data_IF_798227076237
#
_entry.id   IF_798227076237
#
_cell.length_a   1.000
_cell.length_b   1.000
_cell.length_c   1.000
_cell.angle_alpha   90.00
_cell.angle_beta   90.00
_cell.angle_gamma   90.00
#
_symmetry.space_group_name_H-M   'P 1'
#
loop_
_entity.id
_entity.type
_entity.pdbx_description
1 polymer ?
#
# COMPACT_ATOMS: atom_id res chain seq x y z
N UNK A 1 -30.17 -1.77 1.64
CA UNK A 1 -31.96 -1.60 1.68
C UNK A 1 -32.67 -0.93 0.80
N UNK A 2 -32.97 -1.97 0.00
CA UNK A 2 -34.31 -1.79 -1.41
C UNK A 2 -34.85 -0.48 -1.14
N UNK A 3 -35.67 0.60 -1.88
CA UNK A 3 -36.77 1.24 -1.61
C UNK A 3 -36.95 1.65 -3.20
N UNK A 4 -38.83 0.98 -3.66
CA UNK A 4 -39.00 1.00 -5.05
C UNK A 4 -40.17 1.95 -4.98
N UNK A 5 -39.16 3.08 -6.16
CA UNK A 5 -39.98 4.20 -6.92
C UNK A 5 -40.84 3.83 -7.58
N UNK A 6 -41.86 3.23 -8.02
CA UNK A 6 -43.11 3.11 -9.05
C UNK A 6 -42.89 2.70 -10.55
N UNK A 7 -41.71 2.55 -10.68
CA UNK A 7 -40.78 2.19 -12.09
C UNK A 7 -39.65 1.23 -11.76
N UNK A 8 -39.48 -0.16 -12.97
CA UNK A 8 -38.05 -0.90 -12.34
C UNK A 8 -36.97 -0.03 -12.13
N UNK A 9 -36.71 0.98 -11.23
CA UNK A 9 -35.48 1.31 -11.08
C UNK A 9 -35.15 1.25 -9.59
N UNK A 10 -34.45 0.32 -9.67
CA UNK A 10 -33.45 0.01 -8.40
C UNK A 10 -32.13 1.38 -8.22
N UNK A 11 -32.24 1.76 -6.72
CA UNK A 11 -31.04 3.01 -5.95
C UNK A 11 -30.12 1.28 -5.54
N UNK A 12 -29.16 1.40 -5.73
CA UNK A 12 -28.00 0.49 -5.28
C UNK A 12 -26.71 1.21 -4.55
N UNK A 13 -26.59 1.27 -3.14
CA UNK A 13 -25.79 2.08 -2.17
C UNK A 13 -24.31 1.22 -2.34
N UNK A 14 -23.48 1.43 -2.96
CA UNK A 14 -22.31 0.56 -2.77
C UNK A 14 -21.15 1.32 -1.77
N UNK A 15 -20.34 0.89 -0.92
CA UNK A 15 -19.45 1.33 0.18
C UNK A 15 -18.30 -0.12 -0.03
N UNK A 16 -17.08 0.58 -0.33
CA UNK A 16 -15.84 -0.29 -0.72
C UNK A 16 -15.03 0.15 -1.61
N UNK A 17 -14.39 -0.99 -1.84
CA UNK A 17 -13.55 -0.57 -2.89
C UNK A 17 -13.98 -0.48 -4.51
N UNK A 18 -13.70 1.11 -4.95
CA UNK A 18 -13.86 1.59 -6.14
C UNK A 18 -12.67 1.48 -6.91
N UNK A 19 -13.05 0.97 -8.28
CA UNK A 19 -12.47 1.03 -9.62
C UNK A 19 -12.78 2.64 -10.12
N UNK A 20 -12.05 3.76 -10.51
CA UNK A 20 -12.44 4.96 -10.88
C UNK A 20 -11.06 5.60 -11.66
N UNK A 21 -11.68 6.59 -12.87
CA UNK A 21 -10.34 6.98 -13.18
C UNK A 21 -9.74 8.20 -12.73
N UNK A 22 -8.48 8.97 -13.06
CA UNK A 22 -8.01 9.93 -12.30
C UNK A 22 -8.84 11.31 -12.53
N UNK A 23 -9.58 11.11 -13.05
CA UNK A 23 -10.63 12.70 -13.18
C UNK A 23 -11.31 12.66 -12.17
N UNK A 24 -12.11 11.34 -11.55
CA UNK A 24 -13.20 11.60 -10.57
C UNK A 24 -12.46 11.30 -9.07
N UNK A 25 -10.65 10.83 -9.30
CA UNK A 25 -10.02 11.20 -8.29
C UNK A 25 -9.91 12.90 -7.98
N UNK A 26 -9.56 13.63 -8.66
CA UNK A 26 -9.06 15.34 -8.78
C UNK A 26 -10.04 15.67 -8.93
N UNK A 27 -11.37 15.03 -8.97
CA UNK A 27 -12.36 15.76 -8.37
C UNK A 27 -12.99 16.15 -7.06
N UNK A 28 -12.31 15.07 -6.11
CA UNK A 28 -12.18 15.02 -5.06
C UNK A 28 -11.28 15.56 -4.18
N UNK A 29 -10.27 15.46 -4.33
CA UNK A 29 -8.97 15.94 -4.17
C UNK A 29 -8.04 16.49 -4.95
N UNK A 30 -8.39 17.70 -5.26
CA UNK A 30 -7.57 18.39 -6.86
C UNK A 30 -6.31 18.78 -6.11
N UNK A 31 -6.24 19.00 -5.08
CA UNK A 31 -4.15 18.81 -4.21
C UNK A 31 -3.40 18.00 -4.86
N UNK A 32 -3.58 16.78 -5.22
CA UNK A 32 -3.14 15.86 -5.46
C UNK A 32 -2.02 15.76 -6.70
N UNK A 33 -3.05 16.75 -7.75
CA UNK A 33 -2.53 17.38 -9.43
C UNK A 33 -0.98 17.80 -9.40
N UNK A 34 -0.31 18.39 -8.51
CA UNK A 34 1.09 19.01 -7.99
C UNK A 34 1.98 18.05 -8.17
N UNK A 35 1.55 16.98 -7.46
CA UNK A 35 2.16 15.71 -6.91
C UNK A 35 2.59 14.99 -7.94
N UNK A 36 1.07 14.68 -9.09
CA UNK A 36 0.70 13.76 -10.12
C UNK A 36 1.88 14.12 -11.06
N UNK A 37 1.79 15.88 -11.37
CA UNK A 37 2.67 16.58 -12.24
C UNK A 37 4.36 16.66 -11.85
N UNK A 38 4.82 16.69 -10.94
CA UNK A 38 5.84 16.34 -10.41
C UNK A 38 6.65 15.11 -11.17
N UNK A 39 5.84 13.91 -10.46
CA UNK A 39 6.15 12.69 -11.01
C UNK A 39 6.09 12.37 -12.38
N UNK A 40 5.46 12.93 -13.34
CA UNK A 40 5.51 13.27 -14.68
C UNK A 40 6.31 13.81 -15.39
N UNK A 41 6.48 14.86 -14.67
CA UNK A 41 7.90 16.07 -14.98
C UNK A 41 9.43 14.85 -14.46
N UNK A 42 9.47 13.95 -13.92
CA UNK A 42 10.83 13.16 -13.44
C UNK A 42 10.38 12.29 -14.89
N UNK A 43 9.98 12.20 -15.45
CA UNK A 43 9.82 11.01 -16.49
C UNK A 43 9.33 9.74 -16.11
N UNK A 44 8.63 9.83 -14.47
CA UNK A 44 8.15 8.59 -14.25
C UNK A 44 6.36 8.56 -14.55
N UNK A 45 6.20 7.08 -14.02
CA UNK A 45 4.64 7.11 -14.34
C UNK A 45 4.11 6.82 -13.08
N UNK A 46 3.01 6.85 -12.82
CA UNK A 46 1.66 6.49 -12.16
C UNK A 46 0.38 6.32 -12.19
N UNK A 47 -0.11 5.07 -11.28
CA UNK A 47 -1.33 4.96 -11.04
C UNK A 47 -2.00 4.81 -9.69
N UNK A 48 -3.04 4.77 -9.63
CA UNK A 48 -4.15 4.99 -8.44
C UNK A 48 -4.65 3.10 -8.16
N UNK A 49 -4.65 3.27 -7.00
CA UNK A 49 -4.35 1.81 -6.73
C UNK A 49 -5.18 1.79 -4.73
N UNK A 50 -5.53 0.64 -4.24
CA UNK A 50 -6.80 0.83 -3.26
C UNK A 50 -7.47 1.43 -2.77
N UNK A 51 -8.43 2.00 -4.07
CA UNK A 51 -9.52 3.29 -3.98
C UNK A 51 -10.25 2.59 -3.35
N UNK A 52 -10.89 3.10 -1.99
CA UNK A 52 -12.37 3.00 -1.21
C UNK A 52 -12.61 3.83 -1.04
N UNK A 53 -14.29 4.02 -1.52
CA UNK A 53 -15.12 5.26 -0.93
C UNK A 53 -16.83 4.91 -1.28
N UNK A 54 -17.33 5.79 -1.53
CA UNK A 54 -18.81 5.43 -1.73
C UNK A 54 -19.65 5.86 -3.14
N UNK A 55 -20.38 5.06 -3.71
CA UNK A 55 -20.74 5.04 -5.11
C UNK A 55 -22.33 4.61 -5.03
N UNK A 56 -22.99 5.38 -5.75
CA UNK A 56 -24.76 5.21 -5.91
C UNK A 56 -24.73 4.70 -7.42
N UNK A 57 -25.81 4.09 -7.66
CA UNK A 57 -26.33 3.12 -8.57
C UNK A 57 -27.70 3.38 -9.08
N UNK A 58 -27.71 4.29 -10.22
CA UNK A 58 -29.56 3.94 -10.34
C UNK A 58 -29.65 3.04 -11.49
N UNK A 59 -29.85 2.12 -11.31
CA UNK A 59 -30.41 0.88 -12.36
C UNK A 59 -31.59 0.32 -12.61
N UNK A 60 -32.06 0.68 -14.12
CA UNK A 60 -33.10 0.57 -14.68
C UNK A 60 -33.11 -0.92 -14.95
N UNK A 61 -33.67 -2.01 -14.28
CA UNK A 61 -33.60 -3.17 -14.48
C UNK A 61 -34.39 -4.02 -15.93
N UNK A 62 -35.35 -3.17 -16.93
CA UNK A 62 -35.74 -3.89 -17.95
C UNK A 62 -34.54 -3.67 -19.10
N UNK A 63 -33.73 -2.60 -18.80
CA UNK A 63 -32.67 -2.14 -19.67
C UNK A 63 -31.36 -2.99 -19.05
N UNK A 64 -31.12 -3.43 -18.03
CA UNK A 64 -29.59 -3.73 -17.91
C UNK A 64 -29.26 -5.30 -17.69
N UNK A 65 -28.29 -5.64 -18.36
CA UNK A 65 -28.31 -6.70 -19.11
C UNK A 65 -27.28 -7.66 -17.74
N UNK A 66 -27.99 -8.59 -17.05
CA UNK A 66 -26.63 -9.07 -16.02
C UNK A 66 -26.12 -10.78 -16.78
N UNK A 67 -25.56 -10.75 -16.33
CA UNK A 67 -24.02 -12.39 -16.61
C UNK A 67 -24.27 -12.38 -14.87
N UNK A 68 -24.29 -13.65 -14.85
CA UNK A 68 -24.39 -14.59 -13.86
C UNK A 68 -22.83 -15.53 -13.94
N UNK A 69 -22.09 -15.80 -13.44
CA UNK A 69 -20.52 -16.54 -13.50
C UNK A 69 -20.85 -17.39 -12.47
N UNK A 70 -20.40 -19.27 -12.33
CA UNK A 70 -20.27 -19.84 -11.29
C UNK A 70 -18.83 -20.04 -11.35
N UNK A 71 -18.10 -19.77 -9.87
CA UNK A 71 -16.31 -20.41 -10.36
C UNK A 71 -16.86 -21.30 -9.03
N UNK A 72 -16.30 -22.71 -9.67
CA UNK A 72 -16.77 -23.86 -8.84
C UNK A 72 -15.03 -24.02 -7.70
N UNK A 73 -14.97 -24.44 -6.97
CA UNK A 73 -14.29 -24.45 -5.86
C UNK A 73 -12.53 -25.33 -6.28
N UNK A 74 -11.59 -24.33 -6.28
CA UNK A 74 -10.75 -24.57 -6.69
C UNK A 74 -9.77 -26.01 -5.40
N UNK A 75 -9.38 -26.89 -6.54
CA UNK A 75 -9.07 -28.46 -6.03
C UNK A 75 -7.38 -27.95 -4.80
N UNK A 76 -6.80 -26.60 -5.24
CA UNK A 76 -5.20 -26.59 -4.92
C UNK A 76 -5.13 -24.96 -3.87
N UNK A 77 -6.57 -24.67 -3.40
CA UNK A 77 -6.77 -23.17 -2.43
C UNK A 77 -7.47 -23.37 -1.60
N UNK A 78 -7.26 -24.39 -0.87
CA UNK A 78 -8.29 -24.88 0.46
C UNK A 78 -9.66 -24.22 0.28
N UNK A 79 -10.09 -23.69 -1.21
CA UNK A 79 -11.79 -23.47 -1.39
C UNK A 79 -12.46 -24.50 -1.26
N UNK A 80 -13.50 -24.80 0.02
CA UNK A 80 -14.12 -25.81 0.09
C UNK A 80 -15.32 -25.26 -0.49
N UNK A 81 -16.04 -24.64 -0.84
CA UNK A 81 -17.15 -24.07 -1.59
C UNK A 81 -17.15 -23.39 -3.14
N UNK A 82 -17.87 -23.29 -3.85
CA UNK A 82 -17.95 -22.56 -5.21
C UNK A 82 -18.54 -21.14 -4.68
N UNK A 83 -18.03 -20.39 -6.16
CA UNK A 83 -18.70 -18.82 -5.35
C UNK A 83 -18.94 -18.66 -6.74
N UNK A 84 -20.41 -17.54 -6.39
CA UNK A 84 -21.36 -17.07 -7.56
C UNK A 84 -20.96 -15.62 -7.47
N UNK A 85 -21.26 -15.40 -9.10
CA UNK A 85 -20.58 -13.40 -9.27
C UNK A 85 -21.86 -13.26 -10.37
N UNK A 86 -22.48 -12.26 -10.05
CA UNK A 86 -23.64 -11.15 -10.50
C UNK A 86 -23.21 -10.08 -11.06
N UNK A 87 -22.93 -9.97 -12.20
CA UNK A 87 -22.12 -8.56 -12.75
C UNK A 87 -22.87 -7.88 -14.05
N UNK A 88 -22.87 -6.83 -14.25
CA UNK A 88 -23.84 -5.78 -14.82
C UNK A 88 -22.51 -4.66 -15.65
N UNK A 89 -22.62 -4.28 -17.22
CA UNK A 89 -21.96 -3.59 -17.49
C UNK A 89 -23.36 -2.46 -17.73
N UNK A 90 -22.15 -1.33 -17.01
CA UNK A 90 -23.35 -0.19 -16.46
C UNK A 90 -22.24 1.08 -17.31
N UNK A 91 -23.33 2.14 -17.15
CA UNK A 91 -22.91 3.60 -18.31
C UNK A 91 -23.12 4.62 -17.33
N UNK A 92 -22.61 6.03 -18.54
CA UNK A 92 -23.11 7.55 -17.49
C UNK A 92 -24.53 7.47 -18.14
N UNK A 93 -25.19 6.20 -19.19
CA UNK A 93 -26.27 6.31 -19.60
C UNK A 93 -26.99 5.53 -19.49
N UNK A 94 -28.43 5.54 -19.28
CA UNK A 94 -29.44 4.48 -19.22
C UNK A 94 -29.03 2.94 -20.02
N UNK A 95 -28.49 1.98 -19.67
CA UNK A 95 -29.39 1.39 -18.14
C UNK A 95 -29.63 2.04 -16.91
N UNK A 96 -27.96 2.27 -16.57
CA UNK A 96 -27.98 2.70 -15.47
C UNK A 96 -26.96 4.01 -15.27
N UNK A 97 -26.98 4.38 -13.52
CA UNK A 97 -25.90 6.19 -14.09
C UNK A 97 -25.83 5.76 -12.52
N UNK A 98 -23.65 5.94 -13.09
CA UNK A 98 -23.34 5.61 -11.49
C UNK A 98 -23.04 7.28 -11.40
N UNK A 99 -23.39 6.97 -10.01
CA UNK A 99 -22.88 8.34 -9.47
C UNK A 99 -21.33 8.42 -7.97
N UNK A 100 -20.43 8.93 -8.49
CA UNK A 100 -19.52 8.81 -7.16
C UNK A 100 -19.73 9.64 -6.45
N UNK A 101 -19.71 9.32 -5.17
CA UNK A 101 -20.51 10.19 -3.97
C UNK A 101 -19.27 10.60 -2.97
N UNK A 102 -18.24 9.85 -2.61
CA UNK A 102 -16.94 10.08 -2.31
C UNK A 102 -15.93 8.79 -2.39
N UNK A 103 -14.45 9.80 -2.49
CA UNK A 103 -13.20 8.59 -2.11
C UNK A 103 -12.77 9.03 -0.84
N UNK A 104 -12.24 7.97 -0.17
CA UNK A 104 -12.54 7.73 1.46
C UNK A 104 -10.93 7.39 1.64
N UNK A 105 -10.75 6.91 1.16
CA UNK A 105 -8.72 6.17 0.27
C UNK A 105 -8.56 6.28 -1.23
N UNK A 106 -7.59 6.24 -1.75
CA UNK A 106 -6.91 5.79 -1.94
C UNK A 106 -4.82 5.74 -2.06
N UNK A 107 -3.87 5.45 -2.90
CA UNK A 107 -2.81 4.71 -3.22
C UNK A 107 -2.57 5.65 -4.22
N UNK A 108 -1.06 5.56 -4.45
CA UNK A 108 -0.56 6.13 -5.72
C UNK A 108 0.77 5.24 -5.70
N UNK A 109 0.83 4.49 -6.82
CA UNK A 109 1.59 3.60 -7.35
C UNK A 109 2.99 3.97 -8.28
N UNK A 110 4.48 4.65 -7.87
CA UNK A 110 5.03 5.28 -8.78
C UNK A 110 6.05 3.97 -9.51
N UNK A 111 6.34 4.19 -10.75
CA UNK A 111 7.04 3.64 -11.55
C UNK A 111 7.76 4.46 -12.28
N UNK A 112 9.32 4.11 -12.18
CA UNK A 112 10.62 4.86 -13.27
C UNK A 112 10.37 3.74 -14.26
N UNK A 113 11.61 4.55 -15.14
CA UNK A 113 11.83 3.82 -16.40
C UNK A 113 12.03 2.19 -16.58
N UNK A 114 13.16 1.47 -15.19
CA UNK A 114 13.05 0.07 -15.43
C UNK A 114 12.69 -0.56 -14.22
N UNK A 115 11.79 0.16 -12.98
CA UNK A 115 11.68 -0.37 -11.73
C UNK A 115 9.87 -0.41 -12.13
N UNK A 116 8.81 -0.97 -12.13
CA UNK A 116 7.72 -1.27 -12.16
C UNK A 116 6.99 -1.18 -10.41
N UNK A 117 6.04 0.28 -10.62
CA UNK A 117 5.37 0.15 -8.85
C UNK A 117 6.31 0.01 -7.79
N UNK A 118 7.76 1.19 -8.24
CA UNK A 118 9.08 0.63 -7.10
C UNK A 118 8.53 1.09 -5.88
N UNK A 119 7.66 2.18 -5.53
CA UNK A 119 7.61 2.37 -4.59
C UNK A 119 5.51 2.94 -4.25
N UNK A 120 5.00 3.25 -3.24
CA UNK A 120 3.45 2.97 -3.23
C UNK A 120 2.99 4.23 -2.23
N UNK A 121 2.59 5.66 -2.15
CA UNK A 121 2.48 6.51 -1.44
C UNK A 121 1.01 6.68 -0.83
N UNK A 122 0.70 7.22 0.55
CA UNK A 122 -0.15 7.65 0.55
C UNK A 122 -0.02 9.07 0.93
N UNK A 123 -0.77 9.72 -0.38
CA UNK A 123 -0.72 11.44 -0.72
C UNK A 123 -1.34 12.06 0.82
N UNK A 124 -2.20 11.66 1.17
CA UNK A 124 -2.87 12.03 1.85
C UNK A 124 -2.24 12.48 3.37
N UNK A 125 -1.62 11.51 3.56
CA UNK A 125 -0.66 11.44 5.16
C UNK A 125 0.52 11.59 4.99
N UNK A 126 1.10 11.75 3.59
CA UNK A 126 2.59 11.69 3.13
C UNK A 126 3.17 10.40 3.66
N UNK A 127 2.56 9.63 3.55
CA UNK A 127 3.12 8.41 3.81
C UNK A 127 3.91 7.08 2.76
N UNK A 128 5.40 6.75 2.73
CA UNK A 128 5.37 5.44 1.77
C UNK A 128 5.09 4.30 2.19
N UNK A 129 3.90 3.90 1.36
CA UNK A 129 3.05 2.57 1.99
C UNK A 129 4.22 1.24 1.33
N UNK A 130 4.81 1.69 0.79
CA UNK A 130 5.47 0.51 -0.04
C UNK A 130 6.58 0.70 -0.68
N UNK A 131 7.69 0.12 -0.53
CA UNK A 131 9.38 0.16 -1.52
C UNK A 131 9.38 -1.04 -2.08
N UNK A 132 9.84 -1.10 -3.39
CA UNK A 132 10.03 -2.71 -4.04
C UNK A 132 11.00 -3.38 -3.73
N UNK A 133 10.90 -4.26 -3.33
CA UNK A 133 12.29 -5.47 -2.75
C UNK A 133 13.28 -5.70 -4.27
N UNK A 134 13.89 -4.80 -4.70
CA UNK A 134 15.21 -5.14 -6.34
C UNK A 134 16.00 -6.24 -5.91
N UNK A 135 16.07 -6.15 -4.60
CA UNK A 135 17.14 -6.98 -4.01
C UNK A 135 17.30 -8.79 -3.62
N UNK A 136 14.93 -8.73 -3.82
CA UNK A 136 14.60 -10.30 -3.19
C UNK A 136 14.63 -10.81 -4.57
N UNK A 137 15.16 -11.50 -4.70
CA UNK A 137 15.72 -13.43 -5.32
C UNK A 137 16.72 -13.77 -5.50
N UNK A 138 16.76 -14.83 -4.45
CA UNK A 138 17.96 -15.87 -4.52
C UNK A 138 19.40 -15.59 -4.06
N UNK A 139 20.06 -16.17 -3.31
CA UNK A 139 21.41 -16.62 -3.23
C UNK A 139 21.96 -17.15 -4.53
N UNK A 140 22.20 -16.32 -5.35
CA UNK A 140 22.26 -16.57 -7.26
C UNK A 140 22.45 -15.94 -7.90
N UNK A 141 23.75 -15.08 -8.41
CA UNK A 141 23.80 -15.02 -9.82
C UNK A 141 23.36 -13.48 -10.77
N UNK A 142 22.47 -12.89 -10.16
CA UNK A 142 21.89 -12.10 -11.16
C UNK A 142 21.82 -10.80 -10.48
N UNK A 143 22.75 -10.45 -9.95
CA UNK A 143 23.55 -8.88 -9.78
C UNK A 143 23.99 -8.74 -10.98
N UNK A 144 22.69 -8.23 -12.33
CA UNK A 144 23.31 -7.58 -13.72
C UNK A 144 23.16 -5.91 -13.50
N UNK A 145 23.98 -5.69 -14.51
CA UNK A 145 23.92 -3.92 -14.34
C UNK A 145 22.59 -3.56 -14.00
N UNK A 146 21.25 -4.26 -14.65
CA UNK A 146 20.12 -3.42 -15.03
C UNK A 146 19.37 -4.04 -13.50
N UNK A 147 19.41 -4.61 -12.61
CA UNK A 147 18.91 -4.74 -10.91
C UNK A 147 19.80 -3.65 -10.33
N UNK A 148 21.07 -3.14 -10.34
CA UNK A 148 21.71 -2.16 -10.12
C UNK A 148 21.36 -0.48 -10.53
N UNK A 149 20.80 -0.39 -12.03
CA UNK A 149 19.92 0.24 -12.34
C UNK A 149 18.60 0.47 -11.59
N UNK A 150 17.69 -1.05 -11.42
CA UNK A 150 16.32 -1.09 -11.23
C UNK A 150 16.51 -0.16 -9.63
N UNK A 151 17.66 -0.92 -8.77
CA UNK A 151 18.20 -0.67 -7.88
C UNK A 151 18.15 1.04 -6.87
N UNK A 152 18.59 1.69 -8.08
CA UNK A 152 19.24 2.92 -8.39
C UNK A 152 17.98 3.52 -8.53
N UNK A 153 16.98 3.42 -9.10
CA UNK A 153 16.01 4.25 -9.52
C UNK A 153 15.17 3.88 -8.20
N UNK A 154 14.60 3.28 -7.32
CA UNK A 154 14.42 2.67 -6.89
C UNK A 154 14.78 3.47 -5.07
N UNK A 155 16.01 3.99 -5.03
CA UNK A 155 16.52 4.73 -4.05
C UNK A 155 16.46 6.20 -4.35
N UNK A 156 16.76 6.67 -5.54
CA UNK A 156 16.18 8.11 -6.20
C UNK A 156 14.77 8.71 -5.87
N UNK A 157 14.28 7.40 -6.19
CA UNK A 157 12.58 7.80 -5.94
C UNK A 157 12.25 7.63 -4.34
N UNK A 158 12.65 6.96 -3.28
CA UNK A 158 12.43 6.91 -2.36
C UNK A 158 13.32 8.43 -1.46
N UNK A 159 14.13 8.49 -1.77
CA UNK A 159 15.31 10.10 -1.51
C UNK A 159 14.14 11.23 -1.53
N UNK A 160 13.70 11.36 -3.30
CA UNK A 160 12.74 12.39 -3.61
C UNK A 160 11.27 12.68 -2.94
N UNK A 161 10.84 11.67 -2.67
CA UNK A 161 9.98 11.84 -2.02
C UNK A 161 9.83 11.83 -0.01
N UNK A 162 11.20 11.48 0.23
CA UNK A 162 11.48 11.96 1.64
C UNK A 162 12.19 12.97 2.23
N UNK A 163 12.55 13.77 1.11
CA UNK A 163 12.83 15.55 1.14
C UNK A 163 12.22 15.86 0.66
N UNK A 164 10.44 15.85 0.71
CA UNK A 164 9.17 16.33 0.39
C UNK A 164 8.73 16.16 1.64
N UNK A 165 9.02 15.92 2.33
CA UNK A 165 8.04 15.60 3.79
C UNK A 165 7.37 14.24 3.84
N UNK A 166 7.76 12.92 3.07
CA UNK A 166 7.05 11.65 3.29
C UNK A 166 7.92 11.45 4.21
N UNK A 167 7.04 10.17 4.92
CA UNK A 167 7.89 9.16 6.38
C UNK A 167 7.18 8.06 5.87
N UNK A 168 7.97 6.52 6.24
CA UNK A 168 7.93 5.46 6.29
C UNK A 168 6.50 4.93 6.87
N UNK A 169 5.77 4.27 6.20
CA UNK A 169 4.17 3.74 7.01
C UNK A 169 4.94 2.74 7.93
N UNK A 170 6.06 2.16 8.12
CA UNK A 170 6.17 1.22 9.06
C UNK A 170 7.28 0.49 9.27
N UNK A 171 8.31 0.00 9.79
CA UNK A 171 9.33 -0.63 10.02
C UNK A 171 9.89 -2.00 8.95
N UNK A 172 8.63 -2.57 8.08
CA UNK A 172 8.86 -3.24 6.97
C UNK A 172 9.21 -2.01 5.33
N UNK A 173 8.71 -1.13 5.21
CA UNK A 173 9.07 -0.08 4.34
C UNK A 173 10.54 0.35 4.71
N UNK A 174 11.30 0.58 5.86
CA UNK A 174 12.41 1.50 6.50
C UNK A 174 12.90 -0.05 6.27
N UNK A 175 13.31 -1.17 6.62
CA UNK A 175 14.10 -2.19 6.45
C UNK A 175 14.31 -2.31 4.75
N UNK A 176 13.44 -1.88 4.11
CA UNK A 176 14.06 -2.31 1.95
C UNK A 176 14.74 -1.23 1.95
N UNK A 177 14.52 -0.16 2.36
CA UNK A 177 15.08 0.87 1.95
C UNK A 177 16.44 1.43 2.71
N UNK A 178 16.32 0.74 3.83
CA UNK A 178 17.94 0.24 4.35
C UNK A 178 19.08 -0.42 3.41
N UNK A 179 18.64 -1.66 2.64
CA UNK A 179 19.12 -2.29 2.05
C UNK A 179 19.69 -1.01 0.16
N UNK A 180 19.29 -0.52 0.23
CA UNK A 180 19.42 0.42 -0.68
C UNK A 180 20.05 1.12 -0.68
N UNK A 181 20.34 1.85 0.87
CA UNK A 181 21.16 2.88 1.23
C UNK A 181 22.42 2.04 1.89
N UNK A 182 22.52 0.86 2.81
CA UNK A 182 23.77 -0.01 2.05
C UNK A 182 24.96 -0.17 1.10
N UNK A 183 23.60 -0.47 -0.20
CA UNK A 183 24.51 -0.85 -1.45
C UNK A 183 24.89 0.61 -1.94
N UNK A 184 24.40 1.57 -1.75
CA UNK A 184 24.42 3.11 -2.18
C UNK A 184 25.27 4.44 -1.59
N UNK A 185 24.87 4.38 -0.02
CA UNK A 185 25.99 5.48 -0.05
C UNK A 185 26.69 4.85 1.56
N UNK A 186 26.91 3.54 1.55
CA UNK A 186 28.07 2.96 2.49
C UNK A 186 28.68 3.77 3.89
N UNK A 187 26.87 4.28 4.40
CA UNK A 187 26.90 5.06 5.51
C UNK A 187 27.36 4.64 6.84
N UNK A 188 28.31 5.06 7.87
CA UNK A 188 28.71 4.36 8.91
C UNK A 188 27.72 4.08 9.69
N UNK A 189 27.94 2.84 10.39
CA UNK A 189 27.30 1.79 11.12
C UNK A 189 27.78 1.61 12.41
N UNK A 190 26.89 1.60 13.69
CA UNK A 190 27.67 1.28 14.45
C UNK A 190 26.52 0.62 15.47
N UNK A 191 26.86 -0.39 16.56
CA UNK A 191 26.26 -1.30 17.49
C UNK A 191 25.94 -0.68 18.47
N UNK A 192 24.71 -0.56 19.09
CA UNK A 192 24.96 -0.52 20.29
C UNK A 192 24.00 -1.46 21.05
N UNK A 193 24.99 -1.61 22.25
CA UNK A 193 24.18 -3.00 23.50
C UNK A 193 23.39 -2.23 24.44
N UNK A 194 22.00 -2.37 24.41
CA UNK A 194 21.47 -1.83 25.56
C UNK A 194 20.98 -2.67 26.76
N UNK A 195 21.19 -2.86 27.52
CA UNK A 195 20.52 -3.29 28.84
C UNK A 195 19.51 -2.48 29.76
N UNK A 196 18.67 -3.23 30.03
CA UNK A 196 17.44 -2.89 30.50
C UNK A 196 17.03 -3.61 31.56
N UNK A 197 16.09 -2.83 32.80
CA UNK A 197 15.96 -3.54 33.96
C UNK A 197 14.13 -3.36 34.22
N UNK A 198 13.40 -4.27 34.13
CA UNK A 198 11.76 -3.85 34.39
C UNK A 198 11.77 -2.89 35.99
N UNK A 199 11.78 -1.94 35.99
CA UNK A 199 11.32 -0.85 37.70
C UNK A 199 9.77 -0.85 37.85
N UNK A 200 9.31 -1.16 36.78
CA UNK A 200 7.78 -1.28 36.65
C UNK A 200 7.11 -1.63 35.90
N UNK A 201 6.20 -2.90 36.00
CA UNK A 201 5.79 -4.41 34.77
C UNK A 201 4.65 -4.02 34.25
N UNK A 202 3.47 -2.85 34.67
CA UNK A 202 2.76 -2.30 34.21
C UNK A 202 3.09 -1.48 33.52
N UNK A 203 4.32 -0.90 33.19
CA UNK A 203 4.22 0.23 32.36
C UNK A 203 5.00 -0.12 30.71
N UNK A 204 5.70 -1.79 31.15
CA UNK A 204 6.35 -2.42 29.73
C UNK A 204 5.82 -2.97 28.89
N UNK A 205 6.02 -2.13 27.46
CA UNK A 205 5.21 -2.44 26.15
C UNK A 205 5.48 -3.10 25.61
N UNK A 206 4.92 -4.42 24.94
CA UNK A 206 5.08 -5.27 24.51
C UNK A 206 5.72 -5.10 23.29
N UNK A 207 7.12 -5.91 23.11
CA UNK A 207 7.61 -6.06 21.93
C UNK A 207 7.60 -5.66 20.65
N UNK A 208 6.48 -5.61 19.85
CA UNK A 208 6.08 -4.85 18.67
C UNK A 208 6.10 -3.38 18.80
N UNK A 209 5.56 -2.84 19.61
CA UNK A 209 5.35 -1.85 20.43
C UNK A 209 6.75 -1.11 20.66
N UNK A 210 7.47 -2.05 21.53
CA UNK A 210 8.55 -1.07 22.19
C UNK A 210 9.62 -0.95 20.86
N UNK A 211 9.86 -1.94 19.71
CA UNK A 211 10.30 -1.73 18.67
C UNK A 211 9.99 -0.71 17.99
N UNK A 212 9.03 -0.10 17.34
CA UNK A 212 8.13 0.61 16.66
C UNK A 212 9.13 2.02 17.73
N UNK A 213 8.57 1.96 19.15
CA UNK A 213 8.82 3.21 19.42
C UNK A 213 9.96 4.06 19.45
N UNK A 214 10.95 2.36 19.66
CA UNK A 214 12.47 2.67 19.59
C UNK A 214 12.89 3.08 17.96
N UNK A 215 12.30 2.76 16.77
CA UNK A 215 12.33 2.77 15.13
C UNK A 215 12.14 4.37 15.36
N UNK A 216 11.39 4.98 15.53
CA UNK A 216 11.06 5.94 15.91
C UNK A 216 11.99 7.24 16.13
N UNK A 217 11.97 7.05 17.51
CA UNK A 217 13.11 7.42 18.50
C UNK A 217 14.10 7.92 17.82
N UNK A 218 15.10 7.01 17.05
CA UNK A 218 15.54 6.45 15.95
C UNK A 218 15.63 7.55 14.97
N UNK A 219 15.17 7.58 14.45
CA UNK A 219 14.03 7.71 12.74
C UNK A 219 14.49 9.34 12.59
N UNK A 220 13.59 9.40 14.12
CA UNK A 220 13.78 11.78 14.39
C UNK A 220 15.04 11.58 14.51
N UNK A 221 15.93 11.11 14.67
CA UNK A 221 17.58 11.25 14.93
C UNK A 221 18.42 11.42 13.59
N UNK A 222 17.53 11.20 12.37
CA UNK A 222 18.43 10.64 11.56
C UNK A 222 19.01 9.07 11.40
N UNK A 223 18.74 8.53 12.67
CA UNK A 223 19.20 7.07 12.64
C UNK A 223 18.14 6.26 12.15
N UNK A 224 18.57 5.57 11.72
CA UNK A 224 17.81 3.91 10.86
C UNK A 224 18.49 2.40 11.61
N UNK A 225 17.35 2.37 12.68
CA UNK A 225 17.49 1.43 13.67
C UNK A 225 17.19 -0.14 13.08
N UNK A 226 18.04 -1.10 13.65
CA UNK A 226 17.85 -2.36 12.85
C UNK A 226 17.74 -3.19 14.58
N UNK A 227 17.65 -4.20 14.78
CA UNK A 227 17.76 -4.98 16.04
C UNK A 227 18.26 -6.44 15.44
N UNK A 228 19.09 -6.54 15.93
CA UNK A 228 20.02 -8.17 15.32
C UNK A 228 18.90 -9.37 15.92
N UNK A 229 18.47 -9.84 15.38
CA UNK A 229 17.97 -11.14 16.31
C UNK A 229 19.24 -11.95 16.12
N UNK A 230 19.53 -12.59 17.21
CA UNK A 230 19.91 -13.90 17.50
C UNK A 230 19.16 -14.97 17.48
N UNK A 231 19.52 -15.52 16.08
CA UNK A 231 18.67 -16.89 15.62
C UNK A 231 19.02 -17.91 16.45
N UNK A 232 19.22 -17.82 17.57
CA UNK A 232 18.85 -18.94 18.59
C UNK A 232 18.06 -19.46 19.82
N UNK A 233 16.48 -18.80 18.82
CA UNK A 233 15.33 -19.56 19.94
C UNK A 233 14.05 -19.73 18.84
N UNK A 234 14.10 -21.20 18.37
CA UNK A 234 12.81 -21.84 18.05
C UNK A 234 11.91 -22.05 19.25
N UNK A 235 11.03 -21.01 18.95
CA UNK A 235 9.78 -21.74 20.03
C UNK A 235 10.51 -20.85 21.48
N UNK A 236 10.12 -19.69 21.71
CA UNK A 236 9.28 -19.11 23.12
C UNK A 236 7.81 -18.74 22.93
N UNK A 237 6.72 -19.24 23.47
CA UNK A 237 5.60 -18.83 23.72
C UNK A 237 5.33 -17.00 23.77
N UNK A 238 4.13 -16.70 23.59
CA UNK A 238 3.47 -15.83 24.29
C UNK A 238 3.41 -15.29 25.35
N UNK A 239 4.56 -15.40 26.18
CA UNK A 239 4.46 -15.49 27.63
C UNK A 239 5.20 -13.21 27.80
N UNK A 240 4.41 -12.25 28.36
CA UNK A 240 5.06 -11.35 29.02
C UNK A 240 6.37 -11.92 29.58
N UNK A 241 7.06 -10.60 28.98
CA UNK A 241 8.72 -10.00 28.93
C UNK A 241 8.98 -10.61 30.77
N UNK A 242 9.53 -11.65 30.87
CA UNK A 242 9.80 -11.44 32.46
C UNK A 242 10.79 -10.25 32.99
#
# INVERSE_FOLDING_TARGET
MFKTLGEDIVLLEIKGPLNVGEDVILRFYPEIKDLLDEIKRMGWKYHFNDISGRARVELDLEKVNFTLRYYPPRIDELEEEGTYEISAEIGNEPPALLKVESIDEFKVSVSTEHAHSCITLDPMRKLITYVEDVLWFGIGENRGPKKLSEAREVYDAVKFFLERGYKFKDDYVVKRYKKLLDLFEKKYKFTIKINLTVDREDLVPGWSELKRQLSEFFYERGLLMEIKEDRKFPFVLNKPIP
#
